data_IF_837580957425
#
_entry.id   IF_837580957425
#
_cell.length_a   1.000
_cell.length_b   1.000
_cell.length_c   1.000
_cell.angle_alpha   90.00
_cell.angle_beta   90.00
_cell.angle_gamma   90.00
#
_symmetry.space_group_name_H-M   'P 1'
#
loop_
_entity.id
_entity.type
_entity.pdbx_description
1 polymer ?
#
# COMPACT_ATOMS: atom_id res chain seq x y z
N UNK A 1 4.70 1.35 -2.77
CA UNK A 1 4.24 2.68 -3.47
C UNK A 1 5.37 3.74 -2.08
N UNK A 2 5.62 3.25 -1.65
CA UNK A 2 7.28 4.45 -0.84
C UNK A 2 8.47 3.66 -1.55
N UNK A 3 9.21 4.44 -1.67
CA UNK A 3 10.13 4.13 -1.94
C UNK A 3 11.51 2.75 -1.38
N UNK A 4 12.49 2.18 -1.73
CA UNK A 4 12.83 1.04 -0.67
C UNK A 4 13.59 1.89 0.61
N UNK A 5 13.81 2.56 0.68
CA UNK A 5 14.49 3.27 1.84
C UNK A 5 13.17 3.43 3.02
N UNK A 6 12.35 4.48 2.52
CA UNK A 6 11.47 4.35 3.10
C UNK A 6 10.35 3.48 3.82
N UNK A 7 10.58 1.67 2.89
CA UNK A 7 9.90 0.84 3.53
C UNK A 7 10.87 0.24 4.39
N UNK A 8 11.83 0.24 4.36
CA UNK A 8 13.14 -0.76 5.38
C UNK A 8 13.42 0.57 6.58
N UNK A 9 13.45 1.50 6.54
CA UNK A 9 13.30 2.58 7.73
C UNK A 9 12.09 2.18 8.36
N UNK A 10 10.68 1.45 7.99
CA UNK A 10 9.72 1.21 9.14
C UNK A 10 8.20 0.89 8.08
N UNK A 11 7.32 0.25 7.75
CA UNK A 11 6.27 -0.30 6.96
C UNK A 11 5.23 -1.02 8.44
N UNK A 12 4.10 -1.16 7.67
CA UNK A 12 3.03 -1.83 8.33
C UNK A 12 3.79 -3.32 8.59
N UNK A 13 3.28 -4.08 9.30
CA UNK A 13 4.01 -5.36 9.33
C UNK A 13 2.80 -6.18 8.02
N UNK A 14 3.73 -7.21 7.48
CA UNK A 14 3.24 -8.17 6.75
C UNK A 14 2.63 -7.25 5.36
N UNK A 15 3.01 -5.31 5.40
CA UNK A 15 2.92 -4.98 4.00
C UNK A 15 3.91 -5.69 2.56
N UNK A 16 3.66 -5.87 1.28
CA UNK A 16 4.49 -5.72 0.47
C UNK A 16 5.22 -4.59 -0.45
N UNK A 17 5.99 -4.29 -0.49
CA UNK A 17 6.72 -2.89 -0.91
C UNK A 17 6.71 -3.07 -2.47
N UNK A 18 5.24 -2.39 -3.28
CA UNK A 18 4.79 -2.69 -4.72
C UNK A 18 5.39 -1.18 -5.30
N UNK A 19 5.87 -0.73 -6.24
CA UNK A 19 6.27 0.12 -6.89
C UNK A 19 4.45 0.43 -7.93
N UNK A 20 3.78 1.48 -7.80
CA UNK A 20 2.85 1.38 -8.79
C UNK A 20 3.22 1.23 -10.09
N UNK A 21 4.55 1.48 -10.56
CA UNK A 21 5.03 1.30 -12.22
C UNK A 21 5.00 -0.38 -12.28
N UNK A 22 4.97 -0.76 -11.08
CA UNK A 22 4.87 -2.62 -11.06
C UNK A 22 4.27 -3.43 -10.76
N UNK A 23 2.86 -2.53 -10.27
CA UNK A 23 1.77 -3.08 -9.67
C UNK A 23 0.69 -4.08 -10.59
N UNK A 24 0.74 -3.45 -12.01
CA UNK A 24 0.48 -4.75 -12.55
C UNK A 24 0.97 -5.82 -13.13
N UNK A 25 2.25 -6.14 -12.69
CA UNK A 25 3.40 -7.32 -13.43
C UNK A 25 2.75 -8.16 -12.48
N UNK A 26 2.56 -7.56 -10.54
CA UNK A 26 2.70 -8.02 -9.36
C UNK A 26 1.15 -7.99 -9.11
N UNK A 27 0.41 -8.48 -9.88
CA UNK A 27 -0.85 -8.81 -8.92
C UNK A 27 -1.20 -10.36 -9.09
N UNK A 28 -0.06 -11.24 -9.80
CA UNK A 28 -0.09 -12.36 -9.85
C UNK A 28 0.51 -12.73 -7.73
N UNK A 29 1.22 -12.19 -7.72
CA UNK A 29 1.90 -12.36 -6.00
C UNK A 29 0.89 -11.47 -4.96
N UNK A 30 -0.32 -11.16 -5.74
CA UNK A 30 -1.58 -10.31 -4.50
C UNK A 30 -2.44 -11.57 -4.18
N UNK A 31 -2.87 -11.83 -3.22
CA UNK A 31 -4.03 -12.68 -3.15
C UNK A 31 -5.52 -12.45 -3.80
N UNK A 32 -5.60 -13.20 -4.61
CA UNK A 32 -6.82 -13.13 -5.80
C UNK A 32 -8.18 -12.89 -4.98
N UNK A 33 -8.52 -13.42 -3.56
CA UNK A 33 -9.70 -13.14 -2.92
C UNK A 33 -9.77 -12.07 -1.96
N UNK A 34 -8.24 -11.63 -1.29
CA UNK A 34 -8.16 -10.76 -0.19
C UNK A 34 -8.50 -9.59 -0.75
N UNK A 35 -8.58 -8.68 0.62
CA UNK A 35 -9.10 -6.95 0.38
C UNK A 35 -7.70 -6.80 0.23
N UNK A 36 -6.80 -6.21 -0.89
CA UNK A 36 -5.84 -5.25 -0.99
C UNK A 36 -6.00 -3.77 -0.16
N UNK A 37 -5.35 -3.30 0.89
CA UNK A 37 -4.78 -1.86 0.90
C UNK A 37 -3.75 -1.39 0.57
N UNK A 38 -4.24 -0.50 -0.03
CA UNK A 38 -2.84 0.34 -0.28
C UNK A 38 -3.23 1.14 0.58
N UNK A 39 -1.37 1.79 1.00
CA UNK A 39 -0.88 2.76 1.64
C UNK A 39 0.50 3.42 1.35
N UNK A 40 0.26 4.77 1.37
CA UNK A 40 1.61 6.17 1.26
C UNK A 40 2.24 6.78 2.35
N UNK A 41 2.77 8.09 2.30
CA UNK A 41 2.98 8.50 3.25
C UNK A 41 2.21 9.62 4.23
N UNK A 42 0.96 9.66 3.59
CA UNK A 42 -0.24 10.09 4.27
C UNK A 42 -1.91 10.04 3.77
N UNK A 43 -2.54 10.75 4.10
CA UNK A 43 -3.89 10.85 3.23
C UNK A 43 -3.82 11.54 1.84
N UNK A 44 -3.21 12.10 1.70
CA UNK A 44 -3.27 13.04 0.23
C UNK A 44 -2.19 12.43 -0.66
N UNK A 45 -1.97 11.32 -0.64
CA UNK A 45 -1.11 10.49 -1.35
C UNK A 45 -1.54 10.21 -2.67
N UNK A 46 -1.29 10.73 -4.03
CA UNK A 46 -2.36 10.46 -5.00
C UNK A 46 -1.71 8.80 -5.95
N UNK A 47 -0.80 8.44 -5.53
CA UNK A 47 -0.31 7.24 -5.58
C UNK A 47 -0.94 5.98 -5.16
N UNK A 48 -1.96 6.39 -3.91
CA UNK A 48 -2.09 5.14 -3.54
C UNK A 48 -3.74 5.42 -3.92
N UNK A 49 -4.72 6.28 -4.47
CA UNK A 49 -5.65 6.44 -5.18
C UNK A 49 -5.40 5.84 -6.54
N UNK A 50 -4.51 6.21 -7.28
CA UNK A 50 -3.89 5.79 -8.33
C UNK A 50 -3.88 4.09 -8.75
N UNK A 51 -3.13 3.20 -7.50
CA UNK A 51 -3.49 1.64 -7.15
C UNK A 51 -4.53 1.07 -6.80
N UNK A 52 -5.46 1.83 -6.21
CA UNK A 52 -6.88 1.57 -5.64
C UNK A 52 -7.34 1.31 -7.04
N UNK A 53 -7.31 2.50 -8.05
CA UNK A 53 -8.14 2.65 -9.01
C UNK A 53 -7.68 1.60 -10.04
N UNK A 54 -6.23 1.19 -10.30
CA UNK A 54 -5.60 0.06 -10.91
C UNK A 54 -6.07 -1.24 -10.59
N UNK A 55 -5.78 -1.75 -9.53
CA UNK A 55 -6.36 -2.71 -9.24
C UNK A 55 -7.79 -3.06 -9.03
N UNK A 56 -8.78 -2.48 -8.85
CA UNK A 56 -10.10 -2.10 -8.77
C UNK A 56 -10.26 -2.60 -10.74
N UNK A 57 -9.43 -1.63 -11.54
CA UNK A 57 -9.87 -1.47 -12.80
C UNK A 57 -9.48 -3.29 -13.09
N UNK A 58 -8.91 -4.08 -12.79
CA UNK A 58 -8.89 -5.45 -12.76
C UNK A 58 -9.25 -6.40 -12.05
N UNK A 59 -10.43 -6.19 -11.47
CA UNK A 59 -11.72 -6.82 -10.68
C UNK A 59 -10.72 -7.31 -9.46
N UNK A 60 -9.74 -6.67 -8.84
CA UNK A 60 -9.35 -6.91 -7.21
C UNK A 60 -10.35 -5.69 -6.30
N UNK A 61 -10.21 -6.55 -5.71
CA UNK A 61 -10.87 -5.79 -4.44
C UNK A 61 -9.65 -5.11 -3.46
N UNK A 62 -9.81 -3.80 -4.23
CA UNK A 62 -8.97 -2.94 -3.25
C UNK A 62 -9.38 -1.87 -2.51
N UNK A 63 -8.48 -1.08 -1.61
CA UNK A 63 -9.18 0.30 -1.09
C UNK A 63 -8.26 0.95 -0.37
N UNK A 64 -8.39 2.42 -0.02
CA UNK A 64 -7.16 2.70 0.56
C UNK A 64 -7.33 2.64 2.10
N UNK A 65 -6.10 2.27 2.74
CA UNK A 65 -5.91 3.46 4.00
C UNK A 65 -6.19 4.42 4.51
N UNK A 66 -7.50 4.86 5.07
CA UNK A 66 -7.65 6.61 4.97
C UNK A 66 -6.47 7.25 5.39
N UNK A 67 -6.04 7.49 6.49
CA UNK A 67 -4.55 8.02 6.82
C UNK A 67 -3.54 6.97 6.30
N UNK A 68 -2.31 7.42 6.61
CA UNK A 68 -1.06 7.17 6.39
C UNK A 68 -0.43 6.53 6.96
N UNK A 69 0.99 5.99 6.37
CA UNK A 69 2.04 5.41 7.41
C UNK A 69 2.26 6.74 8.61
N UNK A 70 2.19 8.16 8.38
CA UNK A 70 2.47 9.09 9.87
C UNK A 70 1.59 8.77 10.69
N UNK A 71 0.32 8.78 10.06
CA UNK A 71 -1.22 8.53 11.26
C UNK A 71 -0.91 7.28 12.25
N UNK A 72 -0.65 6.00 11.02
CA UNK A 72 -0.24 4.91 11.88
C UNK A 72 1.05 5.11 12.60
N UNK A 73 2.04 5.37 12.51
CA UNK A 73 3.25 5.64 13.93
C UNK A 73 2.69 6.74 15.16
N UNK A 74 1.95 7.70 14.85
CA UNK A 74 1.48 8.79 15.49
C UNK A 74 0.53 7.96 16.36
N UNK A 75 -0.55 6.73 16.04
CA UNK A 75 -0.74 6.02 17.03
C UNK A 75 -0.80 4.75 17.35
N UNK A 76 0.72 5.03 17.53
CA UNK A 76 1.73 3.82 18.11
C UNK A 76 1.34 2.33 17.65
N UNK A 77 0.66 2.32 16.63
CA UNK A 77 0.61 1.21 16.20
C UNK A 77 1.68 0.07 15.36
N UNK A 78 1.80 -1.08 15.76
CA UNK A 78 2.89 -2.04 14.88
C UNK A 78 3.42 -1.80 13.83
N UNK A 79 4.58 -1.51 14.19
CA UNK A 79 5.67 -1.64 12.67
C UNK A 79 6.67 -2.26 12.67
N UNK A 80 6.88 -3.07 11.29
CA UNK A 80 8.16 -3.77 10.96
C UNK A 80 9.05 -3.10 9.65
N UNK A 81 10.05 -3.37 10.08
CA UNK A 81 11.81 -2.77 9.33
C UNK A 81 12.17 -4.16 8.54
#
# INVERSE_FOLDING_TARGET
MRPVEEYAAGHIPGALSVPLERLADRLADLPADGRIVAYCRGAYCVMAHEAVRELTARGRNAARLADGMLEWRLAELPVAS
#
